data_IF_766827503522
#
_entry.id   IF_766827503522
#
_cell.length_a   1.000
_cell.length_b   1.000
_cell.length_c   1.000
_cell.angle_alpha   90.00
_cell.angle_beta   90.00
_cell.angle_gamma   90.00
#
_symmetry.space_group_name_H-M   'P 1'
#
loop_
_entity.id
_entity.type
_entity.pdbx_description
1 polymer ?
#
# COMPACT_ATOMS: atom_id res chain seq x y z
N UNK A 1 8.74 9.87 -7.60
CA UNK A 1 10.47 9.78 -7.48
C UNK A 1 10.64 8.41 -7.11
N UNK A 2 11.27 7.94 -7.88
CA UNK A 2 12.07 6.07 -7.81
C UNK A 2 13.21 6.11 -6.41
N UNK A 3 12.60 5.85 -5.31
CA UNK A 3 14.29 5.09 -4.20
C UNK A 3 15.19 3.91 -5.00
N UNK A 4 15.97 3.86 -4.69
CA UNK A 4 17.20 3.53 -5.30
C UNK A 4 18.12 2.65 -4.30
N UNK A 5 17.63 1.00 -4.02
CA UNK A 5 18.56 0.43 -2.96
C UNK A 5 19.66 -0.07 -3.43
N UNK A 6 20.76 -0.36 -2.68
CA UNK A 6 21.59 -1.70 -3.60
C UNK A 6 21.56 -2.72 -2.61
N UNK A 7 21.36 -4.13 -3.06
CA UNK A 7 21.24 -4.73 -1.99
C UNK A 7 22.89 -5.96 -1.97
N UNK A 8 22.58 -7.17 -1.49
CA UNK A 8 24.02 -8.27 -1.30
C UNK A 8 25.14 -7.31 -0.73
N UNK A 9 24.99 -6.43 0.20
CA UNK A 9 26.35 -5.70 0.26
C UNK A 9 26.63 -6.05 1.77
N UNK A 10 28.17 -6.35 1.83
CA UNK A 10 28.90 -7.08 2.92
C UNK A 10 29.65 -6.88 3.89
N UNK A 11 30.39 -5.79 3.47
CA UNK A 11 31.91 -4.66 3.35
C UNK A 11 31.20 -3.27 3.62
N UNK A 12 32.13 -2.44 4.16
CA UNK A 12 31.78 -1.07 3.89
C UNK A 12 32.37 -0.90 2.78
N UNK A 13 33.41 -0.79 2.46
CA UNK A 13 33.90 -0.35 0.79
C UNK A 13 33.01 -0.17 -0.47
N UNK A 14 32.40 -1.78 0.05
CA UNK A 14 31.24 -1.33 -1.36
C UNK A 14 29.62 -0.99 -1.17
N UNK A 15 29.68 -0.85 0.44
CA UNK A 15 28.51 0.16 0.97
C UNK A 15 28.80 1.91 0.20
N UNK A 16 30.02 2.31 0.70
CA UNK A 16 30.61 3.54 0.23
C UNK A 16 30.87 3.84 -0.94
N UNK A 17 30.67 2.69 -1.88
CA UNK A 17 31.32 3.01 -3.18
C UNK A 17 29.67 3.23 -3.63
N UNK A 18 28.68 2.21 -3.19
CA UNK A 18 27.25 2.71 -3.74
C UNK A 18 26.54 3.73 -2.67
N UNK A 19 27.21 3.94 -2.03
CA UNK A 19 26.38 5.31 -1.23
C UNK A 19 26.94 6.83 -2.09
N UNK A 20 28.22 7.26 -2.51
CA UNK A 20 28.84 7.55 -3.78
C UNK A 20 28.19 7.51 -5.14
N UNK A 21 27.27 6.64 -5.31
CA UNK A 21 26.68 6.43 -6.25
C UNK A 21 25.47 6.44 -6.38
N UNK A 22 24.84 6.90 -5.34
CA UNK A 22 23.90 8.00 -4.92
C UNK A 22 22.82 7.06 -4.48
N UNK A 23 22.65 5.46 -3.74
CA UNK A 23 21.85 5.08 -3.20
C UNK A 23 21.11 5.59 -1.92
N UNK A 24 20.11 5.13 -2.16
CA UNK A 24 19.02 5.69 -0.59
C UNK A 24 19.42 4.64 0.26
N UNK A 25 19.35 3.44 0.34
CA UNK A 25 19.56 2.59 1.55
C UNK A 25 20.44 1.40 0.80
N UNK A 26 21.27 0.91 1.99
CA UNK A 26 21.83 -0.11 1.73
C UNK A 26 21.27 -1.88 2.33
N UNK A 27 21.21 -2.91 1.64
CA UNK A 27 21.07 -4.29 2.16
C UNK A 27 22.00 -5.10 2.18
N UNK A 28 22.12 -5.89 3.41
CA UNK A 28 23.16 -7.12 3.47
C UNK A 28 22.58 -8.41 3.24
N UNK A 29 22.86 -9.37 3.64
CA UNK A 29 22.28 -10.75 3.59
C UNK A 29 22.52 -11.20 5.26
N UNK A 30 23.41 -10.42 5.71
CA UNK A 30 23.60 -10.53 7.16
C UNK A 30 24.06 -8.92 7.63
N UNK A 31 24.33 -9.03 9.26
CA UNK A 31 24.61 -8.15 9.71
C UNK A 31 25.95 -7.62 9.75
N UNK A 32 26.59 -6.42 9.95
CA UNK A 32 28.34 -5.99 9.74
C UNK A 32 27.95 -4.99 10.03
N UNK A 33 28.77 -4.42 11.68
CA UNK A 33 28.52 -3.89 12.27
C UNK A 33 29.76 -2.32 11.80
N UNK A 34 30.53 -2.53 10.66
CA UNK A 34 31.32 -1.97 10.14
C UNK A 34 31.05 -1.26 8.84
N UNK A 35 29.82 -2.03 8.29
CA UNK A 35 28.17 -1.63 7.22
C UNK A 35 27.49 -0.65 7.62
N UNK A 36 27.10 -0.85 9.38
CA UNK A 36 26.37 -0.12 10.10
C UNK A 36 27.00 1.36 9.87
N UNK A 37 27.83 1.29 10.67
CA UNK A 37 28.69 2.50 10.99
C UNK A 37 29.16 2.99 9.64
N UNK A 38 29.75 2.60 8.67
CA UNK A 38 29.58 3.57 7.46
C UNK A 38 28.23 4.37 6.63
N UNK A 39 27.18 3.50 6.41
CA UNK A 39 26.32 4.01 6.58
C UNK A 39 25.63 5.47 7.20
N UNK A 40 25.49 5.05 8.51
CA UNK A 40 25.07 5.88 9.35
C UNK A 40 25.94 6.91 9.66
N UNK A 41 27.14 6.81 9.18
CA UNK A 41 28.29 8.44 8.82
C UNK A 41 27.46 9.56 7.97
N UNK A 42 27.38 8.95 7.01
CA UNK A 42 26.34 8.72 5.78
C UNK A 42 25.09 9.47 5.84
N UNK A 43 24.21 9.38 6.95
CA UNK A 43 22.80 9.11 7.19
C UNK A 43 21.85 8.37 5.96
N UNK A 44 22.50 7.44 5.28
CA UNK A 44 21.80 6.47 4.24
C UNK A 44 21.81 5.28 5.02
N UNK A 45 20.31 4.75 5.40
CA UNK A 45 19.40 4.02 5.89
C UNK A 45 20.50 2.71 5.41
N UNK A 46 20.19 1.57 6.53
CA UNK A 46 21.23 -0.02 5.79
C UNK A 46 20.29 -0.85 6.83
N UNK A 47 19.89 -1.81 5.83
CA UNK A 47 19.04 -2.97 6.37
C UNK A 47 19.75 -4.11 6.32
N UNK A 48 20.71 -4.78 7.59
CA UNK A 48 21.06 -5.62 7.72
C UNK A 48 20.10 -7.36 7.69
N UNK A 49 20.84 -8.07 7.33
CA UNK A 49 20.29 -9.78 7.20
C UNK A 49 20.27 -10.29 8.92
N UNK A 50 19.47 -10.30 9.37
CA UNK A 50 19.30 -11.14 10.52
C UNK A 50 18.42 -12.36 10.34
N UNK A 51 18.88 -13.59 11.20
CA UNK A 51 18.09 -14.97 11.74
C UNK A 51 17.55 -15.18 13.21
N UNK A 52 18.24 -14.48 13.72
CA UNK A 52 17.99 -14.76 15.29
C UNK A 52 17.90 -13.37 15.73
N UNK A 53 17.14 -13.57 16.93
CA UNK A 53 16.50 -12.19 17.83
C UNK A 53 17.99 -11.57 18.50
N UNK A 54 18.94 -12.14 18.58
CA UNK A 54 20.10 -11.92 19.18
C UNK A 54 20.92 -10.69 18.10
N UNK A 55 20.98 -11.06 16.49
CA UNK A 55 21.49 -10.57 15.69
C UNK A 55 20.34 -9.37 15.36
N UNK A 56 19.06 -9.15 15.79
CA UNK A 56 18.06 -8.19 15.33
C UNK A 56 18.17 -7.17 16.51
N UNK A 57 18.89 -7.60 17.59
CA UNK A 57 18.59 -6.75 18.35
C UNK A 57 20.26 -5.86 18.61
N UNK A 58 21.13 -6.64 18.09
CA UNK A 58 22.37 -6.04 17.79
C UNK A 58 22.43 -4.89 16.81
N UNK A 59 21.80 -5.10 15.81
CA UNK A 59 21.40 -4.22 14.15
C UNK A 59 20.77 -3.29 14.84
N UNK A 60 19.54 -3.23 15.70
CA UNK A 60 18.95 -2.24 16.20
C UNK A 60 20.06 -1.20 17.24
N UNK A 61 20.78 -1.69 17.70
CA UNK A 61 21.90 -1.06 19.04
C UNK A 61 22.69 -0.60 17.54
N UNK A 62 22.83 -0.88 17.17
CA UNK A 62 23.91 -0.23 15.89
C UNK A 62 22.80 1.20 14.82
N UNK A 63 21.36 1.29 15.01
CA UNK A 63 20.68 2.05 14.86
C UNK A 63 20.14 1.60 13.45
N UNK A 64 19.71 -0.21 13.43
CA UNK A 64 19.11 -0.34 12.26
C UNK A 64 17.55 0.16 12.31
N UNK A 65 16.56 1.20 11.70
CA UNK A 65 15.27 1.00 12.08
C UNK A 65 14.39 0.07 11.55
N UNK A 66 15.23 -1.29 10.49
CA UNK A 66 14.33 -2.01 9.95
C UNK A 66 15.13 -3.44 9.44
N UNK A 67 15.32 -4.72 9.94
CA UNK A 67 15.93 -5.64 9.69
C UNK A 67 15.13 -6.38 8.57
N UNK A 68 16.13 -7.03 7.70
CA UNK A 68 15.59 -8.15 6.21
C UNK A 68 15.91 -9.40 7.45
N UNK A 69 14.81 -10.31 7.28
CA UNK A 69 14.71 -11.87 7.95
C UNK A 69 15.10 -12.59 6.90
N UNK A 70 16.25 -13.43 6.78
CA UNK A 70 16.35 -13.77 5.76
C UNK A 70 17.54 -15.22 6.13
N UNK A 71 17.25 -16.50 5.46
CA UNK A 71 16.45 -16.76 4.29
C UNK A 71 14.99 -17.19 4.58
N UNK A 72 13.96 -16.53 4.36
CA UNK A 72 12.58 -16.72 4.49
C UNK A 72 12.21 -17.67 4.09
N UNK A 73 12.36 -18.97 3.30
CA UNK A 73 12.22 -20.01 3.32
C UNK A 73 12.27 -21.03 4.66
N UNK A 74 13.18 -20.79 5.41
CA UNK A 74 14.18 -21.07 6.55
C UNK A 74 13.29 -20.63 7.72
N UNK A 75 13.11 -19.06 7.88
CA UNK A 75 12.44 -18.32 9.25
C UNK A 75 10.58 -18.26 8.86
N UNK A 76 10.32 -18.60 7.84
CA UNK A 76 8.78 -18.22 7.74
C UNK A 76 7.69 -17.12 8.94
N UNK A 77 6.55 -17.22 8.30
CA UNK A 77 6.27 -16.17 9.22
C UNK A 77 6.26 -16.34 10.60
N UNK A 78 6.02 -17.34 10.81
CA UNK A 78 6.09 -18.03 12.41
C UNK A 78 7.23 -17.24 13.61
N UNK A 79 8.32 -16.78 12.60
CA UNK A 79 9.40 -16.24 13.00
C UNK A 79 9.51 -14.86 13.42
N UNK A 80 8.81 -13.94 12.51
CA UNK A 80 8.53 -13.04 12.45
C UNK A 80 7.14 -12.59 13.71
N UNK A 81 6.19 -13.27 14.03
CA UNK A 81 5.12 -13.27 15.49
C UNK A 81 5.91 -13.94 16.27
N UNK A 82 7.18 -14.74 16.32
CA UNK A 82 7.43 -14.76 17.94
C UNK A 82 8.28 -13.84 18.11
N UNK A 83 9.36 -13.14 17.15
CA UNK A 83 10.47 -11.84 17.68
C UNK A 83 9.29 -11.12 18.14
N UNK A 84 7.85 -10.44 17.32
CA UNK A 84 7.18 -9.41 18.08
C UNK A 84 6.65 -10.13 19.30
N UNK A 85 6.88 -11.12 19.59
CA UNK A 85 6.32 -10.90 20.89
C UNK A 85 6.37 -10.21 22.59
N UNK A 86 8.28 -10.93 22.53
CA UNK A 86 8.99 -9.97 23.77
C UNK A 86 9.58 -8.56 22.46
N UNK A 87 9.66 -8.28 21.27
CA UNK A 87 10.10 -6.95 20.88
C UNK A 87 9.10 -6.66 19.61
N UNK A 88 8.24 -6.00 20.07
CA UNK A 88 6.83 -5.27 19.29
C UNK A 88 7.13 -4.03 18.59
N UNK A 89 8.26 -3.30 19.32
CA UNK A 89 8.84 -2.53 18.19
C UNK A 89 9.41 -2.95 17.23
N UNK A 90 10.06 -4.11 16.73
CA UNK A 90 11.06 -4.91 15.83
C UNK A 90 10.37 -4.24 14.63
N UNK A 91 11.33 -3.70 13.30
CA UNK A 91 10.37 -3.96 12.75
C UNK A 91 11.30 -5.00 11.19
N UNK A 92 10.60 -5.86 11.05
CA UNK A 92 11.38 -6.87 10.32
C UNK A 92 10.98 -6.87 8.28
N UNK A 93 11.45 -7.15 7.82
CA UNK A 93 11.12 -7.46 6.33
C UNK A 93 11.84 -8.94 5.69
N UNK A 94 10.89 -9.94 5.77
CA UNK A 94 11.56 -11.28 4.90
C UNK A 94 11.69 -10.97 3.73
N UNK A 95 13.02 -11.78 3.24
CA UNK A 95 13.67 -11.97 2.00
C UNK A 95 13.93 -13.60 1.59
N UNK A 96 13.81 -14.00 0.09
CA UNK A 96 13.91 -14.79 -0.06
C UNK A 96 13.13 -16.18 0.67
N UNK A 97 11.91 -15.62 -0.08
CA UNK A 97 10.67 -17.15 0.31
C UNK A 97 9.10 -16.05 0.33
N UNK A 98 9.41 -15.00 -0.17
CA UNK A 98 8.25 -14.47 -0.17
C UNK A 98 7.56 -14.82 -1.98
N UNK A 99 6.56 -15.16 -1.88
CA UNK A 99 6.08 -15.74 -3.26
C UNK A 99 4.61 -14.40 -3.66
N UNK A 100 4.44 -14.31 -5.01
CA UNK A 100 3.57 -13.24 -4.96
C UNK A 100 2.08 -14.19 -5.59
N UNK A 101 1.71 -14.56 -4.16
CA UNK A 101 0.49 -15.37 -4.39
C UNK A 101 -0.56 -14.60 -3.22
N UNK A 102 -1.46 -14.25 -3.10
CA UNK A 102 -2.25 -14.01 -1.93
C UNK A 102 -2.40 -14.51 -0.65
N UNK A 103 -2.25 -15.44 -0.14
CA UNK A 103 -2.10 -16.76 0.74
C UNK A 103 -0.57 -16.36 1.57
N UNK A 104 0.81 -16.13 0.52
CA UNK A 104 2.04 -16.17 0.82
C UNK A 104 2.13 -14.71 1.46
N UNK A 105 1.55 -13.75 0.80
CA UNK A 105 1.81 -12.38 1.19
C UNK A 105 0.87 -12.06 2.35
N UNK A 106 -0.61 -12.27 2.62
CA UNK A 106 -1.22 -12.23 3.40
C UNK A 106 -0.70 -12.94 4.68
N UNK A 107 0.07 -14.45 5.26
CA UNK A 107 0.61 -14.61 5.91
C UNK A 107 1.86 -13.74 6.49
N UNK A 108 2.71 -13.50 5.87
CA UNK A 108 3.42 -12.44 6.21
C UNK A 108 3.06 -11.38 6.84
N UNK A 109 2.22 -10.23 6.46
CA UNK A 109 1.92 -8.96 6.64
C UNK A 109 0.62 -9.58 7.96
N UNK A 110 0.32 -10.42 8.24
CA UNK A 110 -0.48 -11.06 9.45
C UNK A 110 0.61 -11.13 10.41
N UNK A 111 1.36 -11.94 10.09
CA UNK A 111 2.70 -12.41 11.42
C UNK A 111 3.19 -10.69 11.63
N UNK A 112 3.06 -9.77 11.13
CA UNK A 112 3.73 -8.66 11.69
C UNK A 112 5.01 -7.80 10.67
N UNK A 113 5.30 -8.47 9.16
CA UNK A 113 5.95 -7.86 8.72
C UNK A 113 5.58 -6.59 8.24
N UNK A 114 7.01 -5.90 8.73
CA UNK A 114 6.79 -4.29 7.98
C UNK A 114 6.64 -4.02 6.33
N UNK A 115 7.59 -4.48 5.80
CA UNK A 115 7.07 -4.56 4.65
C UNK A 115 7.82 -6.11 3.52
N UNK A 116 7.67 -6.17 2.13
CA UNK A 116 8.20 -7.55 1.90
C UNK A 116 9.03 -7.22 1.05
N UNK A 117 10.37 -7.53 0.75
CA UNK A 117 11.43 -8.13 -0.06
C UNK A 117 11.35 -9.02 -0.83
N UNK A 118 10.49 -8.79 -2.27
CA UNK A 118 10.55 -9.46 -3.57
C UNK A 118 11.13 -9.72 -4.53
N UNK A 119 12.48 -10.38 -4.94
CA UNK A 119 12.58 -10.43 -5.73
C UNK A 119 12.40 -11.07 -7.36
N UNK A 120 12.96 -12.22 -7.50
CA UNK A 120 12.78 -12.91 -8.37
C UNK A 120 11.32 -13.38 -9.43
N UNK A 121 10.88 -13.42 -8.03
CA UNK A 121 9.36 -13.90 -7.99
C UNK A 121 7.74 -12.76 -8.32
N UNK A 122 8.52 -11.47 -8.34
CA UNK A 122 7.61 -9.89 -8.84
C UNK A 122 8.42 -9.62 -10.11
N UNK A 123 9.83 -9.49 -10.20
CA UNK A 123 10.42 -9.13 -11.59
C UNK A 123 10.93 -10.68 -11.94
N UNK A 124 9.96 -11.13 -12.75
CA UNK A 124 10.06 -12.88 -13.59
C UNK A 124 11.09 -12.59 -14.64
N UNK A 125 12.17 -13.55 -14.60
CA UNK A 125 13.23 -13.46 -15.60
C UNK A 125 12.15 -13.54 -17.48
N UNK A 126 11.16 -14.47 -17.21
CA UNK A 126 10.93 -14.89 -17.99
C UNK A 126 9.83 -13.36 -18.98
N UNK A 127 8.70 -12.71 -17.66
CA UNK A 127 8.48 -11.56 -18.42
C UNK A 127 9.44 -10.48 -18.51
N UNK A 128 10.65 -10.41 -17.77
CA UNK A 128 11.10 -9.45 -18.77
C UNK A 128 11.91 -9.81 -20.14
N UNK A 129 12.43 -10.96 -20.24
CA UNK A 129 13.15 -11.61 -21.47
C UNK A 129 12.12 -11.28 -22.56
N UNK A 130 10.82 -11.51 -22.10
CA UNK A 130 9.17 -11.06 -23.68
C UNK A 130 8.91 -9.47 -23.44
N UNK A 131 9.68 -8.67 -23.03
CA UNK A 131 9.44 -7.59 -22.82
C UNK A 131 7.78 -7.06 -22.33
N UNK A 132 7.47 -8.27 -21.40
CA UNK A 132 5.84 -7.61 -20.93
C UNK A 132 6.15 -7.38 -19.32
N UNK A 133 6.65 -6.04 -19.95
CA UNK A 133 6.39 -4.66 -18.61
C UNK A 133 4.57 -4.44 -18.16
N UNK A 134 3.85 -4.76 -19.00
CA UNK A 134 2.57 -4.66 -18.16
C UNK A 134 1.67 -5.36 -17.52
N UNK A 135 2.45 -6.94 -17.86
CA UNK A 135 2.09 -7.83 -16.91
C UNK A 135 2.72 -7.93 -15.76
N UNK A 136 4.17 -7.69 -15.66
CA UNK A 136 5.06 -6.81 -14.08
C UNK A 136 4.22 -6.11 -13.73
N UNK A 137 3.55 -4.93 -14.07
CA UNK A 137 3.04 -3.59 -13.34
C UNK A 137 1.71 -4.26 -13.13
N UNK A 138 0.89 -5.12 -13.73
CA UNK A 138 -0.45 -5.98 -13.53
C UNK A 138 -0.13 -6.76 -11.80
N UNK A 139 0.96 -7.93 -12.11
CA UNK A 139 1.83 -8.22 -10.89
C UNK A 139 1.52 -7.56 -9.82
N UNK A 140 2.41 -5.97 -9.93
CA UNK A 140 2.51 -5.52 -8.53
C UNK A 140 0.99 -4.96 -8.16
N UNK A 141 0.76 -4.41 -8.75
CA UNK A 141 -0.29 -3.75 -8.94
C UNK A 141 -1.74 -4.81 -7.37
N UNK A 142 -1.87 -6.28 -7.92
CA UNK A 142 -2.12 -7.20 -7.77
C UNK A 142 -1.58 -7.64 -6.07
N UNK A 143 -0.50 -7.27 -6.22
CA UNK A 143 0.71 -7.58 -4.67
C UNK A 143 0.63 -6.48 -3.75
N UNK A 144 0.08 -5.20 -4.37
CA UNK A 144 -0.22 -4.10 -3.13
C UNK A 144 -1.65 -4.05 -2.79
N UNK A 145 -2.31 -5.38 -3.48
CA UNK A 145 -3.87 -5.49 -2.95
C UNK A 145 -3.89 -6.35 -1.98
N UNK A 146 -3.07 -7.46 -2.22
CA UNK A 146 -3.19 -8.45 -1.08
C UNK A 146 -2.60 -8.05 0.16
N UNK A 147 -1.78 -6.91 0.08
CA UNK A 147 -0.57 -6.65 1.24
C UNK A 147 -2.35 -5.41 1.78
N UNK A 148 -2.83 -4.81 0.91
CA UNK A 148 -3.64 -3.67 1.93
C UNK A 148 -4.83 -4.38 2.44
N UNK A 149 -5.19 -5.62 1.71
CA UNK A 149 -6.08 -6.52 2.61
C UNK A 149 -5.81 -7.40 3.72
N UNK A 150 -4.65 -7.83 3.51
CA UNK A 150 -3.73 -8.51 4.95
C UNK A 150 -3.78 -7.12 5.98
N UNK A 151 -3.67 -6.14 5.80
CA UNK A 151 -3.13 -4.80 6.80
C UNK A 151 -4.87 -4.53 7.36
N UNK A 152 -6.26 -5.15 6.51
CA UNK A 152 -7.35 -4.49 6.52
C UNK A 152 -8.06 -3.51 6.53
N UNK A 153 -7.44 -3.09 5.38
CA UNK A 153 -7.81 -1.63 4.71
C UNK A 153 -9.32 -2.18 3.93
N UNK A 154 -9.97 -1.20 4.44
CA UNK A 154 -11.63 -1.62 3.57
C UNK A 154 -11.67 -1.73 2.52
N UNK A 155 -12.55 -2.34 1.86
CA UNK A 155 -12.50 -2.08 -0.04
C UNK A 155 -13.81 -1.21 -0.24
N UNK A 156 -14.97 -0.97 0.57
CA UNK A 156 -15.73 0.01 0.91
C UNK A 156 -15.39 0.97 1.59
N UNK A 157 -14.83 2.22 1.61
CA UNK A 157 -14.23 3.27 2.69
C UNK A 157 -16.01 4.50 2.58
N UNK A 158 -16.84 4.16 2.64
CA UNK A 158 -18.34 4.88 2.54
C UNK A 158 -18.80 5.48 1.85
N UNK A 159 -20.03 6.48 1.68
CA UNK A 159 -20.67 6.89 0.78
C UNK A 159 -19.97 8.23 0.64
N UNK A 160 -19.47 8.41 -0.56
CA UNK A 160 -19.44 9.94 -1.24
C UNK A 160 -20.53 10.67 -1.35
N UNK A 161 -21.74 10.31 -2.27
CA UNK A 161 -22.92 11.49 -2.71
C UNK A 161 -24.17 10.35 -2.88
N UNK A 162 -25.35 10.78 -2.10
CA UNK A 162 -26.46 10.14 -2.59
C UNK A 162 -26.90 11.41 -3.80
N UNK A 163 -27.09 10.91 -5.04
CA UNK A 163 -27.68 11.45 -6.03
C UNK A 163 -28.85 11.32 -6.30
N UNK A 164 -29.16 12.62 -6.81
CA UNK A 164 -30.85 12.79 -6.82
C UNK A 164 -31.49 13.63 -7.65
N UNK A 165 -32.29 12.75 -8.43
CA UNK A 165 -32.95 13.05 -10.22
C UNK A 165 -34.06 13.95 -10.04
N UNK A 166 -34.79 15.59 -10.19
CA UNK A 166 -35.33 15.74 -10.52
C UNK A 166 -36.75 15.10 -11.06
N UNK A 167 -37.85 15.98 -10.63
CA UNK A 167 -38.57 15.15 -11.52
C UNK A 167 -39.90 16.50 -12.30
N UNK A 168 -40.52 16.18 -13.19
CA UNK A 168 -41.45 17.39 -13.76
C UNK A 168 -41.99 18.03 -12.93
N UNK A 169 -42.56 17.89 -11.80
CA UNK A 169 -42.33 19.20 -10.17
C UNK A 169 -41.69 19.88 -10.31
N UNK A 170 -40.54 19.09 -9.92
CA UNK A 170 -39.40 20.22 -9.61
C UNK A 170 -37.90 20.53 -9.99
N UNK A 171 -37.43 21.13 -10.15
CA UNK A 171 -36.20 21.58 -11.41
C UNK A 171 -35.34 21.35 -10.09
N UNK A 172 -33.69 20.89 -10.47
CA UNK A 172 -32.76 20.22 -9.96
C UNK A 172 -31.99 21.06 -9.07
N UNK A 173 -32.61 22.38 -9.71
CA UNK A 173 -31.74 23.78 -8.55
C UNK A 173 -32.53 24.45 -7.58
N UNK A 174 -34.10 24.04 -7.87
CA UNK A 174 -34.73 24.87 -6.62
C UNK A 174 -34.57 23.47 -6.33
N UNK A 175 -34.19 22.52 -5.97
CA UNK A 175 -33.83 20.87 -4.81
C UNK A 175 -32.71 21.33 -4.44
N UNK A 176 -32.03 21.72 -4.99
CA UNK A 176 -30.30 21.72 -4.51
C UNK A 176 -30.22 22.95 -3.39
N UNK A 177 -30.92 23.84 -3.90
CA UNK A 177 -31.51 25.32 -3.25
C UNK A 177 -31.92 25.42 -1.85
N UNK A 178 -32.93 24.16 -1.78
CA UNK A 178 -33.61 23.95 -0.76
C UNK A 178 -32.62 22.81 0.15
N UNK A 179 -32.16 22.29 -0.13
CA UNK A 179 -31.20 21.80 0.76
C UNK A 179 -30.26 22.23 0.98
N UNK A 180 -29.46 23.45 0.46
CA UNK A 180 -28.74 24.39 0.80
C UNK A 180 -29.04 25.31 2.26
N UNK A 181 -30.25 25.83 1.69
CA UNK A 181 -30.92 27.01 2.64
C UNK A 181 -31.45 25.84 4.03
N UNK A 182 -31.88 24.82 3.85
CA UNK A 182 -32.96 24.29 4.77
C UNK A 182 -31.68 23.91 5.94
N UNK A 183 -30.51 23.06 5.66
CA UNK A 183 -29.41 22.19 6.23
C UNK A 183 -28.24 23.42 6.50
N UNK A 184 -28.51 24.28 6.07
CA UNK A 184 -27.24 25.20 5.76
C UNK A 184 -25.86 24.90 5.38
N UNK A 185 -25.99 23.80 4.26
CA UNK A 185 -25.16 23.87 3.75
C UNK A 185 -24.79 24.67 2.09
N UNK A 186 -23.27 24.12 1.60
CA UNK A 186 -22.67 24.78 0.74
C UNK A 186 -23.07 24.03 -0.65
N UNK A 187 -23.40 24.93 -1.41
CA UNK A 187 -24.14 24.45 -2.95
C UNK A 187 -22.99 25.10 -4.05
N UNK A 188 -22.24 23.72 -4.28
CA UNK A 188 -21.32 24.09 -5.75
C UNK A 188 -21.97 23.95 -7.22
N UNK A 189 -22.49 24.49 -8.05
CA UNK A 189 -22.72 24.47 -9.21
C UNK A 189 -21.65 23.57 -9.81
N UNK A 190 -21.74 22.16 -10.90
CA UNK A 190 -21.40 21.59 -11.69
C UNK A 190 -21.87 22.21 -13.07
N UNK A 191 -21.47 20.68 -13.94
CA UNK A 191 -21.97 21.08 -15.56
C UNK A 191 -23.08 20.32 -15.70
N UNK A 192 -23.39 19.29 -15.44
CA UNK A 192 -24.63 18.30 -15.05
C UNK A 192 -25.14 18.42 -14.22
N UNK A 193 -24.53 18.75 -12.93
CA UNK A 193 -25.80 18.67 -11.53
C UNK A 193 -24.66 19.62 -10.63
N UNK A 194 -25.70 19.90 -9.39
CA UNK A 194 -25.33 20.45 -8.23
C UNK A 194 -24.62 19.91 -7.05
N UNK A 195 -23.76 19.90 -6.53
CA UNK A 195 -23.28 19.65 -5.28
C UNK A 195 -23.37 20.00 -4.26
N UNK A 196 -24.32 19.33 -3.07
CA UNK A 196 -24.51 20.53 -1.72
C UNK A 196 -24.04 19.53 -0.78
N UNK A 197 -23.29 20.14 -0.18
CA UNK A 197 -22.54 19.80 1.54
C UNK A 197 -22.11 20.40 2.51
N UNK A 198 -21.51 19.98 3.55
CA UNK A 198 -20.62 20.45 4.45
C UNK A 198 -20.21 19.60 5.52
N UNK A 199 -18.51 19.29 4.69
CA UNK A 199 -18.07 18.03 5.09
C UNK A 199 -18.01 16.52 4.09
N UNK A 200 -17.32 15.97 4.90
CA UNK A 200 -17.66 14.28 4.16
C UNK A 200 -18.73 14.25 3.75
N UNK A 201 -19.06 13.51 2.51
CA UNK A 201 -20.47 12.95 2.25
C UNK A 201 -21.10 14.13 1.02
N UNK A 202 -22.31 13.70 0.64
CA UNK A 202 -22.86 15.10 -0.14
C UNK A 202 -23.69 14.33 -0.87
N UNK A 203 -25.12 15.63 -1.34
CA UNK A 203 -26.16 15.24 -1.72
C UNK A 203 -25.45 15.51 -3.49
N UNK A 204 -25.76 15.19 -4.46
CA UNK A 204 -25.51 15.48 -5.87
C UNK A 204 -26.97 15.78 -6.59
N UNK A 205 -27.56 16.83 -7.26
CA UNK A 205 -28.73 16.56 -7.46
C UNK A 205 -28.29 17.18 -8.92
N UNK A 206 -28.86 16.39 -9.68
CA UNK A 206 -28.68 16.60 -11.40
C UNK A 206 -29.61 17.46 -11.91
N UNK A 207 -28.94 18.39 -12.84
CA UNK A 207 -30.05 19.49 -13.69
C UNK A 207 -30.94 18.81 -14.77
N UNK A 208 -30.99 17.55 -15.27
CA UNK A 208 -31.77 17.31 -15.96
C UNK A 208 -31.24 15.61 -16.40
N UNK A 209 -32.31 14.90 -15.54
CA UNK A 209 -32.70 13.26 -15.48
C UNK A 209 -32.26 13.03 -17.57
N UNK A 210 -31.69 12.08 -17.51
CA UNK A 210 -31.62 11.27 -18.97
C UNK A 210 -32.38 10.06 -19.48
N UNK A 211 -32.71 9.72 -17.85
CA UNK A 211 -33.20 8.06 -17.76
C UNK A 211 -34.07 8.55 -16.21
N UNK A 212 -35.17 7.52 -15.76
CA UNK A 212 -36.46 7.08 -15.30
C UNK A 212 -35.38 6.82 -13.99
N UNK A 213 -34.13 7.17 -14.06
CA UNK A 213 -33.80 6.93 -12.31
C UNK A 213 -33.96 8.01 -11.17
N UNK A 214 -34.21 7.11 -9.90
CA UNK A 214 -34.67 8.16 -9.24
C UNK A 214 -33.71 8.27 -8.00
N UNK A 215 -32.88 8.12 -7.50
CA UNK A 215 -31.81 8.13 -7.18
C UNK A 215 -30.48 7.38 -7.34
N UNK A 216 -29.24 7.50 -6.99
CA UNK A 216 -28.16 6.76 -6.87
C UNK A 216 -27.08 6.89 -5.82
N UNK A 217 -26.04 5.86 -5.43
CA UNK A 217 -25.59 5.89 -4.06
C UNK A 217 -24.18 6.02 -4.76
N UNK A 218 -23.14 7.24 -4.60
CA UNK A 218 -21.55 6.48 -5.20
C UNK A 218 -20.93 6.56 -3.74
N UNK A 219 -20.19 5.03 -3.86
CA UNK A 219 -19.70 4.76 -2.87
C UNK A 219 -17.89 5.16 -2.92
N UNK A 220 -17.43 5.33 -2.18
CA UNK A 220 -15.83 5.43 -2.01
C UNK A 220 -15.44 4.13 -1.77
N UNK A 221 -14.07 3.90 -2.61
CA UNK A 221 -14.19 2.33 -2.90
C UNK A 221 -12.35 2.89 -2.84
N UNK A 222 -11.56 1.95 -2.20
CA UNK A 222 -10.05 1.71 -1.67
C UNK A 222 -9.30 1.27 -3.33
N UNK A 223 -10.16 0.40 -3.78
CA UNK A 223 -9.61 0.14 -5.23
C UNK A 223 -10.92 -0.47 -5.95
N UNK A 224 -11.08 0.27 -7.53
CA UNK A 224 -12.13 -0.39 -7.91
C UNK A 224 -13.03 -0.96 -8.60
N UNK A 225 -11.96 -1.82 -9.54
CA UNK A 225 -12.04 -3.00 -10.16
C UNK A 225 -12.31 -4.03 -9.33
N UNK A 226 -11.60 -4.25 -8.07
CA UNK A 226 -11.97 -5.22 -7.25
C UNK A 226 -13.00 -4.94 -6.86
N UNK A 227 -13.91 -3.98 -6.13
CA UNK A 227 -15.47 -3.34 -5.96
C UNK A 227 -16.32 -3.47 -6.75
N UNK A 228 -16.18 -3.44 -8.14
CA UNK A 228 -17.05 -3.87 -9.12
C UNK A 228 -17.24 -5.31 -9.32
N UNK A 229 -15.99 -6.34 -9.20
CA UNK A 229 -15.85 -7.53 -9.18
C UNK A 229 -16.76 -8.30 -8.12
N UNK A 230 -16.21 -7.91 -7.14
CA UNK A 230 -16.78 -8.01 -5.54
C UNK A 230 -18.57 -8.08 -5.36
N UNK A 231 -19.01 -6.78 -6.10
CA UNK A 231 -20.49 -6.66 -6.49
C UNK A 231 -21.04 -7.13 -7.30
N UNK A 232 -20.30 -7.31 -8.79
CA UNK A 232 -20.94 -8.27 -9.45
C UNK A 232 -21.21 -9.74 -9.18
N UNK A 233 -19.99 -10.64 -8.36
CA UNK A 233 -20.17 -12.06 -7.74
C UNK A 233 -21.47 -11.88 -6.57
N UNK A 234 -21.88 -10.69 -6.65
CA UNK A 234 -23.16 -10.61 -5.06
C UNK A 234 -24.51 -10.48 -5.98
N UNK A 235 -24.62 -10.22 -7.24
CA UNK A 235 -25.69 -9.43 -8.69
C UNK A 235 -25.76 -8.10 -8.11
#
# INVERSE_FOLDING_TARGET
SVILGVGTVVDPATAALYINCGANFIVGPLFNPDVAKTCNRRKVAYIPGCMTPSEISEAEEMGADIVKVFPGKVVTPSFIKAVRGPCPWAKMMPSGGVETTRENISAWIKAGAAALNMGSNLIRKDLVKAGDFEGIGKLVEQCILWIREARGDPLFLGVEHIGLYPNDRVKGEDLANWYAEVFGFDKKEGRTSFFVSRGPGGIEVVKQPEEKIRCHIAVQVSDFERACKYLEERG
#
